data_IF_096718300096
#
_entry.id   IF_096718300096
#
_cell.length_a   1.000
_cell.length_b   1.000
_cell.length_c   1.000
_cell.angle_alpha   90.00
_cell.angle_beta   90.00
_cell.angle_gamma   90.00
#
_symmetry.space_group_name_H-M   'P 1'
#
loop_
_entity.id
_entity.type
_entity.pdbx_description
1 polymer ?
#
# COMPACT_ATOMS: atom_id res chain seq x y z
N UNK A 1 -2.40 -7.79 -51.75
CA UNK A 1 -2.17 -7.18 -50.83
C UNK A 1 -2.37 -7.70 -49.10
N UNK A 2 -1.77 -9.20 -48.85
CA UNK A 2 -2.11 -9.42 -47.33
C UNK A 2 -1.42 -8.94 -46.24
N UNK A 3 0.12 -9.14 -46.78
CA UNK A 3 1.38 -8.55 -46.34
C UNK A 3 1.15 -7.25 -44.96
N UNK A 4 0.89 -6.79 -46.00
CA UNK A 4 0.54 -4.85 -45.25
C UNK A 4 0.07 -5.26 -43.96
N UNK A 5 -0.76 -5.42 -43.44
CA UNK A 5 -2.02 -6.01 -42.52
C UNK A 5 -1.46 -6.89 -41.49
N UNK A 6 -0.59 -8.08 -41.72
CA UNK A 6 0.41 -8.44 -40.73
C UNK A 6 1.60 -7.62 -40.28
N UNK A 7 1.87 -6.44 -41.04
CA UNK A 7 3.11 -5.59 -40.71
C UNK A 7 3.08 -4.81 -39.73
N UNK A 8 1.23 -4.17 -40.30
CA UNK A 8 1.03 -3.14 -39.13
C UNK A 8 0.52 -3.58 -37.84
N UNK A 9 -0.49 -4.92 -37.80
CA UNK A 9 -0.41 -5.63 -36.96
C UNK A 9 0.82 -5.74 -35.57
N UNK A 10 1.61 -6.20 -36.28
CA UNK A 10 3.13 -6.43 -35.05
C UNK A 10 3.54 -5.45 -34.85
N UNK A 11 3.55 -3.92 -35.73
CA UNK A 11 3.52 -2.69 -35.69
C UNK A 11 3.30 -2.03 -34.06
N UNK A 12 1.45 -2.35 -34.58
CA UNK A 12 0.74 -1.87 -33.38
C UNK A 12 1.07 -2.95 -31.46
N UNK A 13 1.14 -4.21 -32.46
CA UNK A 13 1.55 -5.12 -30.91
C UNK A 13 3.25 -4.93 -30.49
N UNK A 14 3.91 -4.69 -30.87
CA UNK A 14 5.67 -3.90 -30.56
C UNK A 14 5.14 -2.78 -29.50
N UNK A 15 4.91 -2.04 -30.34
CA UNK A 15 4.60 -0.21 -29.62
C UNK A 15 3.22 -0.32 -28.75
N UNK A 16 2.51 -1.64 -28.48
CA UNK A 16 1.67 -1.96 -26.79
C UNK A 16 2.19 -2.93 -26.17
N UNK A 17 3.28 -3.71 -26.71
CA UNK A 17 3.96 -4.22 -25.73
C UNK A 17 5.28 -4.10 -24.42
N UNK A 18 5.68 -2.44 -25.30
CA UNK A 18 6.64 -2.15 -24.55
C UNK A 18 6.66 -1.24 -23.72
N UNK A 19 5.52 -0.49 -23.89
CA UNK A 19 4.59 0.31 -22.30
C UNK A 19 4.89 0.10 -21.31
N UNK A 20 4.66 -1.19 -20.93
CA UNK A 20 5.05 -1.77 -19.55
C UNK A 20 6.22 -2.12 -18.82
N UNK A 21 7.13 -2.08 -19.92
CA UNK A 21 8.67 -2.78 -19.77
C UNK A 21 9.62 -1.73 -18.98
N UNK A 22 9.62 -0.52 -19.76
CA UNK A 22 10.09 1.41 -19.34
C UNK A 22 10.29 1.37 -18.19
N UNK A 23 8.85 1.51 -17.65
CA UNK A 23 9.28 2.10 -15.89
C UNK A 23 9.75 0.84 -14.90
N UNK A 24 9.36 -0.56 -15.36
CA UNK A 24 10.13 -1.38 -14.92
C UNK A 24 11.60 -1.46 -14.51
N UNK A 25 12.21 -1.19 -16.03
CA UNK A 25 13.78 -0.84 -15.89
C UNK A 25 14.39 0.10 -15.28
N UNK A 26 13.52 1.47 -15.38
CA UNK A 26 13.47 2.53 -14.64
C UNK A 26 13.68 2.06 -13.07
N UNK A 27 12.47 1.91 -12.78
CA UNK A 27 12.65 1.57 -11.33
C UNK A 27 13.94 0.73 -10.50
N UNK A 28 13.95 -0.81 -11.16
CA UNK A 28 15.23 -1.31 -11.01
C UNK A 28 16.03 -0.87 -10.74
N UNK A 29 17.17 0.53 -11.94
CA UNK A 29 18.03 0.76 -12.20
C UNK A 29 18.16 1.87 -11.03
N UNK A 30 17.20 2.30 -10.60
CA UNK A 30 17.30 3.90 -9.27
C UNK A 30 17.38 3.02 -7.95
N UNK A 31 16.47 1.24 -7.78
CA UNK A 31 16.81 0.59 -6.60
C UNK A 31 18.85 0.27 -6.90
N UNK A 32 19.72 0.45 -7.92
CA UNK A 32 20.52 -0.37 -7.68
C UNK A 32 21.89 1.00 -7.53
N UNK A 33 21.21 2.11 -8.01
CA UNK A 33 21.77 3.44 -7.40
C UNK A 33 21.78 3.76 -6.37
N UNK A 34 20.72 3.70 -5.44
CA UNK A 34 20.70 3.69 -4.12
C UNK A 34 21.52 2.62 -3.42
N UNK A 35 21.76 1.60 -3.90
CA UNK A 35 22.22 0.16 -3.66
C UNK A 35 23.61 0.61 -3.57
N UNK A 36 24.50 1.49 -4.60
CA UNK A 36 25.66 1.52 -4.74
C UNK A 36 26.28 2.96 -3.67
N UNK A 37 25.22 4.17 -3.32
CA UNK A 37 25.38 4.67 -2.84
C UNK A 37 25.55 4.71 -1.42
N UNK A 38 24.28 3.82 -0.93
CA UNK A 38 24.80 3.07 0.19
C UNK A 38 25.64 2.01 0.85
N UNK A 39 26.43 1.53 -0.16
CA UNK A 39 26.90 0.42 0.12
C UNK A 39 26.21 -0.88 0.14
N UNK A 40 24.70 -1.10 -0.24
CA UNK A 40 24.27 -1.95 0.51
C UNK A 40 24.77 -3.75 0.14
N UNK A 41 25.75 -3.59 -1.25
CA UNK A 41 25.91 -4.56 -1.42
C UNK A 41 27.09 -5.02 -0.35
N UNK A 42 27.72 -4.56 0.11
CA UNK A 42 28.90 -4.80 1.38
C UNK A 42 28.39 -6.53 1.77
N UNK A 43 29.36 -7.10 2.62
CA UNK A 43 29.04 -8.58 3.07
C UNK A 43 28.67 -8.19 4.58
N UNK A 44 28.93 -6.88 5.01
CA UNK A 44 28.47 -6.43 6.66
C UNK A 44 26.94 -6.53 6.60
N UNK A 45 26.57 -5.88 5.61
CA UNK A 45 25.36 -5.40 4.98
C UNK A 45 23.93 -6.59 5.51
N UNK A 46 24.59 -8.05 5.13
CA UNK A 46 23.68 -9.78 5.24
C UNK A 46 23.65 -9.74 7.48
N UNK A 47 24.71 -9.24 7.84
CA UNK A 47 25.26 -9.42 9.53
C UNK A 47 23.40 -9.52 10.20
N UNK A 48 23.31 -9.93 10.49
CA UNK A 48 21.91 -9.39 12.00
C UNK A 48 20.28 -9.91 10.61
N UNK A 49 20.51 -10.65 9.44
CA UNK A 49 19.34 -11.04 8.93
C UNK A 49 18.44 -9.55 8.34
N UNK A 50 17.64 -10.23 7.45
CA UNK A 50 16.97 -9.47 6.80
C UNK A 50 16.07 -8.97 7.48
N UNK A 51 15.80 -7.00 6.99
CA UNK A 51 15.16 -6.54 7.79
C UNK A 51 13.61 -6.39 7.91
N UNK A 52 13.41 -7.18 6.24
CA UNK A 52 11.75 -6.79 6.31
C UNK A 52 11.42 -8.10 5.42
N UNK A 53 12.05 -9.07 4.84
CA UNK A 53 11.73 -9.84 4.10
C UNK A 53 11.44 -11.52 4.50
N UNK A 54 11.71 -11.67 5.90
CA UNK A 54 11.34 -12.32 6.59
C UNK A 54 10.12 -12.30 7.54
N UNK A 55 9.93 -10.81 7.90
CA UNK A 55 8.73 -10.53 8.50
C UNK A 55 7.51 -10.67 7.31
N UNK A 56 8.00 -10.12 6.08
CA UNK A 56 6.60 -10.09 5.30
C UNK A 56 6.32 -12.06 4.63
N UNK A 57 7.50 -12.96 4.70
CA UNK A 57 6.80 -14.13 4.26
C UNK A 57 6.05 -14.54 5.82
N UNK A 58 5.76 -14.08 6.68
CA UNK A 58 5.22 -15.16 7.50
C UNK A 58 3.62 -14.63 7.38
N UNK A 59 3.05 -13.62 6.58
CA UNK A 59 2.12 -12.97 6.42
C UNK A 59 1.13 -13.62 4.53
N UNK A 60 -0.02 -14.10 4.72
CA UNK A 60 -0.24 -14.91 3.60
C UNK A 60 -1.17 -14.26 2.99
N UNK A 61 -2.18 -13.71 4.16
CA UNK A 61 -3.43 -13.33 3.93
C UNK A 61 -2.95 -11.26 3.76
N UNK A 62 -3.91 -11.60 2.20
CA UNK A 62 -3.40 -10.10 1.78
C UNK A 62 -3.82 -8.67 2.75
N UNK A 63 -4.97 -9.22 3.31
CA UNK A 63 -4.99 -7.82 4.41
C UNK A 63 -4.05 -7.71 5.64
N UNK A 64 -4.17 -8.75 6.16
CA UNK A 64 -2.74 -9.14 7.45
C UNK A 64 -1.18 -8.15 6.70
N UNK A 65 -0.87 -8.99 5.53
CA UNK A 65 -0.07 -8.22 4.74
C UNK A 65 0.05 -6.71 4.38
N UNK A 66 -1.05 -6.43 3.81
CA UNK A 66 -1.31 -4.30 3.78
C UNK A 66 -0.94 -4.25 5.34
N UNK A 67 -1.21 -4.90 6.01
CA UNK A 67 -0.81 -3.70 7.30
C UNK A 67 0.45 -3.73 7.94
N UNK A 68 1.12 -5.24 7.36
CA UNK A 68 2.80 -4.90 7.81
C UNK A 68 3.54 -3.89 6.62
N UNK A 69 3.14 -4.66 5.02
CA UNK A 69 3.39 -2.97 3.80
C UNK A 69 3.44 -1.57 4.54
N UNK A 70 2.03 -1.34 5.16
CA UNK A 70 1.89 -0.12 5.44
C UNK A 70 2.67 0.47 6.42
N UNK A 71 3.42 -0.57 7.41
CA UNK A 71 4.60 0.07 8.28
C UNK A 71 6.18 0.25 8.00
N UNK A 72 6.35 -0.71 6.58
CA UNK A 72 7.17 -0.78 5.61
C UNK A 72 7.47 0.79 4.99
N UNK A 73 6.54 0.49 4.54
CA UNK A 73 6.31 1.89 3.53
C UNK A 73 6.34 3.06 4.27
N UNK A 74 5.79 3.07 5.61
CA UNK A 74 5.96 4.61 6.14
C UNK A 74 7.44 4.55 6.43
N UNK A 75 8.50 3.42 7.03
CA UNK A 75 9.66 3.03 7.20
C UNK A 75 10.65 3.67 6.21
N UNK A 76 10.27 3.73 4.88
CA UNK A 76 10.76 3.97 3.30
C UNK A 76 10.62 5.43 3.50
N UNK A 77 9.26 6.59 3.60
CA UNK A 77 8.96 7.59 4.08
C UNK A 77 9.57 8.35 4.37
N UNK A 78 9.81 7.88 5.97
CA UNK A 78 10.60 8.49 7.03
C UNK A 78 11.86 8.60 6.41
N UNK A 79 12.72 7.82 5.99
CA UNK A 79 13.92 7.27 5.44
C UNK A 79 14.36 8.10 4.22
N UNK A 80 13.35 8.31 3.41
CA UNK A 80 13.61 9.29 2.77
C UNK A 80 13.55 11.07 2.39
N UNK A 81 12.36 10.75 3.86
CA UNK A 81 12.91 12.42 4.12
C UNK A 81 13.55 12.99 5.12
N UNK A 82 14.50 11.79 5.93
CA UNK A 82 15.97 12.69 6.24
C UNK A 82 16.78 12.54 5.19
N UNK A 83 16.47 12.03 4.23
CA UNK A 83 17.84 12.40 2.83
C UNK A 83 17.63 13.16 2.12
N UNK A 84 16.19 13.99 2.25
CA UNK A 84 15.85 14.87 1.48
C UNK A 84 16.63 16.03 0.60
N UNK A 85 17.57 16.30 1.17
CA UNK A 85 18.67 17.34 1.02
C UNK A 85 19.69 17.02 0.22
N UNK A 86 19.70 15.28 -0.34
CA UNK A 86 20.77 14.50 -0.93
C UNK A 86 20.34 14.44 -2.54
N UNK A 87 21.11 15.79 -3.04
CA UNK A 87 20.90 16.13 -4.42
C UNK A 87 21.30 14.83 -5.33
N UNK A 88 22.13 14.35 -5.09
CA UNK A 88 22.97 12.78 -5.43
C UNK A 88 21.91 11.62 -5.86
N UNK A 89 21.31 11.86 -4.96
CA UNK A 89 20.06 10.32 -4.64
C UNK A 89 18.64 10.79 -4.84
N UNK A 90 18.47 12.21 -4.49
CA UNK A 90 17.10 12.46 -4.87
C UNK A 90 16.43 12.31 -6.14
N UNK A 91 16.87 11.86 -7.37
CA UNK A 91 16.17 11.39 -8.41
C UNK A 91 15.48 10.11 -7.99
N UNK A 92 16.82 9.41 -7.57
CA UNK A 92 16.60 7.81 -7.69
C UNK A 92 15.20 7.87 -6.30
N UNK A 93 15.32 8.56 -5.47
CA UNK A 93 14.20 8.36 -4.32
C UNK A 93 12.66 8.85 -5.09
N UNK A 94 12.42 9.97 -5.75
CA UNK A 94 11.91 10.45 -6.13
C UNK A 94 10.97 8.98 -7.11
N UNK A 95 11.59 8.59 -8.05
CA UNK A 95 11.04 7.73 -9.14
C UNK A 95 10.39 6.41 -7.85
N UNK A 96 11.19 6.06 -6.94
CA UNK A 96 10.99 4.79 -6.09
C UNK A 96 9.42 4.80 -5.04
N UNK A 97 9.37 6.67 -4.82
CA UNK A 97 8.55 7.04 -3.74
C UNK A 97 7.34 6.87 -4.96
N UNK A 98 7.19 7.18 -6.18
CA UNK A 98 6.32 7.23 -7.20
C UNK A 98 5.77 5.77 -7.55
N UNK A 99 6.90 5.23 -7.54
CA UNK A 99 6.22 3.98 -7.90
C UNK A 99 5.76 3.34 -7.00
N UNK A 100 6.25 3.14 -5.20
CA UNK A 100 5.58 2.41 -3.94
C UNK A 100 4.51 3.62 -3.63
N UNK A 101 4.21 4.36 -4.34
CA UNK A 101 2.79 5.13 -4.52
C UNK A 101 1.41 4.92 -5.20
N UNK A 102 2.43 4.21 -6.67
CA UNK A 102 1.30 3.60 -7.54
C UNK A 102 0.80 2.23 -7.31
N UNK A 103 1.81 1.37 -6.90
CA UNK A 103 2.08 -0.15 -6.18
C UNK A 103 0.87 -0.25 -5.11
N UNK A 104 1.40 0.67 -4.15
CA UNK A 104 0.85 0.87 -2.47
C UNK A 104 -0.70 1.24 -2.35
N UNK A 105 -0.61 2.29 -2.88
CA UNK A 105 -1.89 3.41 -2.54
C UNK A 105 -2.69 3.08 -3.86
N UNK A 106 -2.59 2.51 -5.02
CA UNK A 106 -3.07 2.39 -6.10
C UNK A 106 -3.31 3.60 -6.85
N UNK A 107 -2.26 4.54 -6.69
CA UNK A 107 -2.30 5.72 -7.59
C UNK A 107 -3.40 6.98 -6.74
N UNK A 108 -4.10 6.96 -5.40
CA UNK A 108 -5.15 7.60 -5.06
C UNK A 108 -4.13 8.31 -4.58
N UNK A 109 -4.44 10.20 -4.61
CA UNK A 109 -4.09 11.00 -4.32
C UNK A 109 -4.38 11.18 -3.01
N UNK A 110 -5.39 10.77 -2.70
CA UNK A 110 -6.15 11.35 -1.46
C UNK A 110 -5.66 10.39 -0.26
N UNK A 111 -5.41 9.18 -0.59
CA UNK A 111 -4.84 7.88 0.27
C UNK A 111 -3.67 8.30 0.71
N UNK A 112 -2.78 8.67 -0.64
CA UNK A 112 -1.20 9.48 0.02
C UNK A 112 -1.25 10.58 0.78
N UNK A 113 -2.02 11.39 0.87
CA UNK A 113 -2.18 12.54 1.25
C UNK A 113 -2.54 12.34 3.01
N UNK A 114 -4.06 11.18 2.67
CA UNK A 114 -4.27 10.54 4.64
C UNK A 114 -3.35 9.95 4.96
N UNK A 115 -2.35 9.35 4.43
CA UNK A 115 -1.10 8.25 4.80
C UNK A 115 0.06 9.33 5.34
N UNK A 116 0.43 10.42 4.19
CA UNK A 116 0.94 11.22 4.60
C UNK A 116 1.15 12.34 5.94
N UNK A 117 -0.44 12.34 6.01
CA UNK A 117 -1.07 12.95 7.76
C UNK A 117 -0.36 12.66 8.74
N UNK A 118 -1.12 11.04 8.82
CA UNK A 118 -0.94 10.53 9.48
C UNK A 118 0.39 10.03 10.24
N UNK A 119 1.29 9.71 8.95
CA UNK A 119 3.23 9.70 9.75
C UNK A 119 3.71 10.88 9.78
N UNK A 120 3.07 11.84 9.96
CA UNK A 120 3.59 13.33 10.14
C UNK A 120 3.34 13.85 11.48
N UNK A 121 2.37 13.64 12.24
CA UNK A 121 1.64 13.23 13.46
C UNK A 121 2.81 13.42 14.83
N UNK A 122 3.27 14.48 15.40
CA UNK A 122 3.82 14.77 16.55
C UNK A 122 3.19 14.37 17.77
N UNK A 123 3.63 12.85 17.68
CA UNK A 123 2.77 12.25 19.20
C UNK A 123 3.64 12.98 20.39
N UNK A 124 4.73 13.62 20.33
CA UNK A 124 5.20 14.69 21.62
C UNK A 124 4.24 15.72 22.08
N UNK A 125 3.44 16.41 21.05
CA UNK A 125 2.59 16.92 21.48
C UNK A 125 1.76 16.86 22.26
N UNK A 126 1.57 17.82 23.54
CA UNK A 126 0.34 17.73 23.89
C UNK A 126 -1.12 17.93 23.89
N UNK A 127 -1.29 19.01 22.60
CA UNK A 127 -2.92 18.73 22.51
C UNK A 127 -3.26 17.88 21.30
N UNK A 128 -1.98 17.47 20.39
CA UNK A 128 -2.82 16.06 19.45
C UNK A 128 -2.62 14.91 20.75
N UNK A 129 -1.68 14.67 21.82
CA UNK A 129 -2.19 13.46 22.41
C UNK A 129 -3.52 13.80 23.37
N UNK A 130 -4.01 14.70 23.28
CA UNK A 130 -5.75 15.08 23.99
C UNK A 130 -6.79 14.69 22.89
N UNK A 131 -6.32 15.53 22.02
CA UNK A 131 -6.95 14.47 20.41
C UNK A 131 -7.28 13.18 19.97
N UNK A 132 -5.87 12.68 20.20
CA UNK A 132 -6.06 10.98 20.10
C UNK A 132 -6.73 10.22 21.20
N UNK A 133 -6.50 11.03 22.13
CA UNK A 133 -7.26 10.05 23.25
C UNK A 133 -8.59 10.32 23.40
N UNK A 134 -9.77 11.74 22.97
CA UNK A 134 -10.76 11.67 22.67
C UNK A 134 -11.21 10.70 21.85
N UNK A 135 -10.53 10.42 20.75
CA UNK A 135 -10.86 10.04 19.40
C UNK A 135 -10.72 8.40 19.22
N UNK A 136 -10.19 8.16 20.16
CA UNK A 136 -9.40 6.14 20.50
C UNK A 136 -11.42 6.00 20.61
N UNK A 137 -11.40 6.01 20.84
CA UNK A 137 -13.15 5.21 21.64
C UNK A 137 -13.57 4.93 20.16
N UNK A 138 -13.61 5.79 19.37
CA UNK A 138 -14.17 5.61 18.10
C UNK A 138 -13.24 4.89 17.07
N UNK A 139 -11.70 4.80 17.22
CA UNK A 139 -10.77 4.25 16.35
C UNK A 139 -11.21 2.98 16.53
N UNK A 140 -11.54 2.23 18.12
CA UNK A 140 -11.14 0.88 18.99
C UNK A 140 -12.62 -0.15 18.32
N UNK A 141 -13.80 1.29 18.06
CA UNK A 141 -15.21 0.86 17.11
C UNK A 141 -14.99 0.54 16.29
N UNK A 142 -14.43 1.02 15.19
CA UNK A 142 -13.90 0.95 13.79
C UNK A 142 -12.81 -0.30 13.42
N UNK A 143 -11.88 -0.42 14.65
CA UNK A 143 -10.90 -1.75 14.37
C UNK A 143 -11.80 -2.82 14.75
N UNK A 144 -12.67 -2.73 15.64
CA UNK A 144 -13.73 -3.87 15.61
C UNK A 144 -14.18 -4.55 14.36
N UNK A 145 -14.24 -5.94 14.11
CA UNK A 145 -15.18 -6.29 13.00
C UNK A 145 -16.38 -6.13 13.05
N UNK A 146 -16.89 -5.20 12.13
CA UNK A 146 -18.14 -5.33 12.32
C UNK A 146 -19.07 -6.53 11.86
N UNK A 147 -19.72 -6.68 13.20
CA UNK A 147 -20.56 -8.08 13.30
C UNK A 147 -21.50 -8.22 11.65
N UNK A 148 -21.07 -8.63 11.03
CA UNK A 148 -22.05 -9.18 9.67
C UNK A 148 -23.05 -10.20 10.40
N UNK A 149 -23.37 -9.50 11.49
CA UNK A 149 -24.63 -10.19 11.84
C UNK A 149 -26.02 -9.16 10.98
N UNK A 150 -26.10 -9.74 10.10
CA UNK A 150 -27.48 -9.47 8.81
C UNK A 150 -28.48 -9.76 10.18
N UNK A 151 -28.85 -8.88 10.91
CA UNK A 151 -29.98 -8.87 11.68
C UNK A 151 -31.05 -9.87 11.17
N UNK A 152 -31.44 -11.28 11.50
CA UNK A 152 -32.22 -11.80 10.73
C UNK A 152 -33.36 -11.72 10.91
N UNK A 153 -34.44 -10.71 9.95
CA UNK A 153 -35.83 -10.16 10.79
C UNK A 153 -36.25 -11.00 10.80
N UNK A 154 -36.75 -11.03 12.41
CA UNK A 154 -37.54 -12.39 12.93
C UNK A 154 -39.11 -12.52 12.13
N UNK A 155 -39.02 -13.46 11.07
CA UNK A 155 -40.28 -13.93 10.78
C UNK A 155 -41.40 -13.74 11.61
N UNK A 156 -42.25 -12.85 12.05
CA UNK A 156 -43.46 -12.84 12.26
C UNK A 156 -44.21 -13.84 12.07
N UNK A 157 -44.51 -14.68 11.49
CA UNK A 157 -45.59 -15.70 10.82
C UNK A 157 -46.42 -15.67 11.84
N UNK A 158 -47.41 -14.31 11.44
CA UNK A 158 -48.88 -14.38 11.86
C UNK A 158 -49.64 -15.70 11.86
N UNK A 159 -49.51 -16.44 12.72
CA UNK A 159 -50.32 -17.65 12.55
C UNK A 159 -51.66 -17.11 13.41
N UNK A 160 -52.15 -16.81 11.47
CA UNK A 160 -53.71 -16.24 11.84
C UNK A 160 -54.60 -16.91 11.48
N UNK A 161 -55.05 -17.53 13.25
CA UNK A 161 -55.73 -19.02 13.38
C UNK A 161 -56.89 -18.91 12.45
N UNK A 162 -57.05 -19.95 12.04
CA UNK A 162 -58.30 -20.48 11.16
C UNK A 162 -59.40 -20.82 12.43
N UNK A 163 -60.21 -20.32 12.67
CA UNK A 163 -61.37 -20.44 13.53
C UNK A 163 -62.11 -21.34 12.19
N UNK A 164 -62.37 -22.54 12.33
CA UNK A 164 -63.71 -23.81 12.83
C UNK A 164 -64.70 -22.98 12.76
N UNK A 165 -65.44 -22.24 11.55
CA UNK A 165 -66.93 -22.36 11.99
C UNK A 165 -67.84 -23.34 11.60
N UNK A 166 -68.58 -24.00 12.28
CA UNK A 166 -69.52 -25.33 12.46
C UNK A 166 -70.17 -24.72 11.26
#
# INVERSE_FOLDING_TARGET
MKYTSYFLALLLCGLLGFSGSYGQGQFFREIENLKEYFNASSPDVAKGGPLFSEILKNWKDESDKKIIQSQIVSFYFKLFENLKDNQVIQRSMDIIKQDMFQKFLNGSSEKLEDFKKLIQIPVDDLQIQRKAINELIKVMNDLSPKSNLRKRKRSQNLFRGRRAST
#
